data_IF_362941022681
#
_entry.id   IF_362941022681
#
_cell.length_a   1.000
_cell.length_b   1.000
_cell.length_c   1.000
_cell.angle_alpha   90.00
_cell.angle_beta   90.00
_cell.angle_gamma   90.00
#
_symmetry.space_group_name_H-M   'P 1'
#
loop_
_entity.id
_entity.type
_entity.pdbx_description
1 polymer ?
#
# COMPACT_ATOMS: atom_id res chain seq x y z
N UNK A 1 15.82 -20.00 14.60
CA UNK A 1 14.87 -19.42 14.67
C UNK A 1 14.23 -18.74 13.53
N UNK A 2 13.29 -18.83 13.54
CA UNK A 2 12.72 -18.18 11.98
C UNK A 2 10.86 -17.54 12.19
N UNK A 3 11.02 -16.75 13.38
CA UNK A 3 10.14 -15.82 13.47
C UNK A 3 10.07 -14.47 13.43
N UNK A 4 10.59 -14.08 12.77
CA UNK A 4 10.81 -12.67 12.81
C UNK A 4 10.54 -12.45 11.03
N UNK A 5 10.91 -13.07 10.33
CA UNK A 5 10.41 -12.60 8.94
C UNK A 5 8.79 -12.96 8.35
N UNK A 6 8.01 -13.64 9.18
CA UNK A 6 6.50 -13.64 8.96
C UNK A 6 6.09 -12.29 9.66
N UNK A 7 5.95 -11.43 10.32
CA UNK A 7 5.65 -10.71 11.35
C UNK A 7 5.70 -8.75 10.60
N UNK A 8 6.74 -9.08 9.75
CA UNK A 8 6.78 -7.72 8.61
C UNK A 8 6.29 -7.47 7.85
N UNK A 9 5.93 -9.12 6.61
CA UNK A 9 5.28 -8.72 5.50
C UNK A 9 4.16 -8.78 5.54
N UNK A 10 3.39 -9.24 6.93
CA UNK A 10 2.03 -9.55 7.38
C UNK A 10 2.13 -7.76 7.51
N UNK A 11 2.31 -6.98 8.29
CA UNK A 11 1.96 -5.81 8.61
C UNK A 11 2.34 -4.43 7.52
N UNK A 12 3.04 -4.77 6.34
CA UNK A 12 3.24 -4.21 5.09
C UNK A 12 2.07 -4.14 4.48
N UNK A 13 1.47 -5.45 4.49
CA UNK A 13 0.47 -6.03 3.36
C UNK A 13 -0.92 -5.77 4.22
N UNK A 14 -1.00 -5.41 5.32
CA UNK A 14 -2.09 -5.25 6.59
C UNK A 14 -2.52 -3.78 6.30
N UNK A 15 -1.00 -2.95 6.20
CA UNK A 15 -1.46 -1.01 5.97
C UNK A 15 -2.31 -0.46 4.96
N UNK A 16 -1.89 -1.88 3.45
CA UNK A 16 -2.28 -1.76 2.58
C UNK A 16 -3.31 -1.48 1.73
N UNK A 17 -4.41 -2.73 2.65
CA UNK A 17 -5.77 -3.16 2.78
C UNK A 17 -7.07 -2.36 3.11
N UNK A 18 -6.20 -1.47 4.10
CA UNK A 18 -6.89 -0.52 4.72
C UNK A 18 -7.41 0.30 3.59
N UNK A 19 -6.42 0.82 2.64
CA UNK A 19 -7.23 2.00 1.42
C UNK A 19 -8.35 1.79 0.64
N UNK A 20 -9.31 0.60 0.66
CA UNK A 20 -9.63 0.35 -0.56
C UNK A 20 -11.26 0.43 -0.52
N UNK A 21 -11.82 1.05 1.06
CA UNK A 21 -12.88 0.75 1.16
C UNK A 21 -13.66 2.43 1.88
N UNK A 22 -14.22 2.96 0.65
CA UNK A 22 -15.52 3.95 1.78
C UNK A 22 -16.53 3.97 0.54
N UNK A 23 -17.38 3.09 1.04
CA UNK A 23 -18.73 3.29 0.46
C UNK A 23 -19.87 2.42 1.12
N UNK A 24 -20.54 3.26 2.13
CA UNK A 24 -22.09 3.17 2.57
C UNK A 24 -22.12 3.59 3.90
N UNK A 25 -22.23 4.51 4.71
CA UNK A 25 -23.27 4.47 5.59
C UNK A 25 -23.25 5.36 6.51
N UNK A 26 -24.12 6.93 6.56
CA UNK A 26 -24.23 7.56 7.56
C UNK A 26 -23.67 8.72 8.39
N UNK A 27 -23.65 9.71 8.59
CA UNK A 27 -22.89 11.07 9.13
C UNK A 27 -22.01 11.41 9.89
N UNK A 28 -21.07 11.71 9.69
CA UNK A 28 -20.41 12.96 10.26
C UNK A 28 -19.51 12.60 11.19
N UNK A 29 -17.91 12.71 11.04
CA UNK A 29 -17.40 13.98 11.67
C UNK A 29 -15.67 13.47 10.58
N UNK A 30 -15.14 14.79 10.40
CA UNK A 30 -13.78 15.41 9.02
C UNK A 30 -13.27 13.62 9.27
N UNK A 31 -12.63 13.26 8.55
CA UNK A 31 -11.61 12.10 8.28
C UNK A 31 -10.97 12.67 7.52
N UNK A 32 -9.64 12.90 7.53
CA UNK A 32 -8.62 13.60 6.55
C UNK A 32 -7.53 11.98 6.52
N UNK A 33 -8.19 10.89 5.77
CA UNK A 33 -7.66 10.54 4.95
C UNK A 33 -7.99 10.58 3.51
N UNK A 34 -8.03 10.02 1.88
CA UNK A 34 -9.09 9.97 1.18
C UNK A 34 -9.84 9.18 1.66
N UNK A 35 -10.67 8.99 1.92
CA UNK A 35 -11.79 7.98 2.10
C UNK A 35 -12.56 8.61 2.85
N UNK A 36 -13.52 9.03 2.41
CA UNK A 36 -14.67 9.83 3.21
C UNK A 36 -15.31 11.38 2.98
N UNK A 37 -15.36 11.50 1.25
CA UNK A 37 -16.25 13.02 1.39
C UNK A 37 -17.15 13.01 -0.31
N UNK A 38 -18.35 12.78 0.37
CA UNK A 38 -19.38 12.93 -1.03
C UNK A 38 -18.70 14.23 -1.16
N UNK A 39 -18.78 15.19 -2.34
CA UNK A 39 -18.98 16.39 -2.82
C UNK A 39 -18.03 17.46 -1.84
N UNK A 40 -16.45 17.09 -1.77
CA UNK A 40 -15.81 18.51 -2.03
C UNK A 40 -15.88 18.75 -3.16
N UNK A 41 -16.32 20.05 -3.73
CA UNK A 41 -15.96 20.40 -5.14
C UNK A 41 -14.81 20.40 -5.75
N UNK A 42 -13.88 20.40 -5.38
CA UNK A 42 -12.52 20.31 -6.04
C UNK A 42 -11.85 19.03 -6.55
N UNK A 43 -12.63 17.70 -6.79
CA UNK A 43 -12.84 16.55 -7.59
C UNK A 43 -11.51 15.92 -7.46
N UNK A 44 -11.23 15.42 -5.98
CA UNK A 44 -9.61 14.72 -5.56
C UNK A 44 -10.82 13.13 -5.64
N UNK A 45 -9.65 12.44 -6.70
CA UNK A 45 -10.61 11.16 -6.52
C UNK A 45 -9.74 10.14 -5.29
N UNK A 46 -9.78 9.65 -4.34
CA UNK A 46 -9.34 8.97 -3.20
C UNK A 46 -9.09 7.55 -3.55
N UNK A 47 -8.37 7.24 -3.07
CA UNK A 47 -8.01 5.15 -3.31
C UNK A 47 -7.08 4.95 -4.41
N UNK A 48 -6.93 3.71 -5.02
CA UNK A 48 -6.32 3.49 -6.13
C UNK A 48 -6.73 4.30 -7.16
N UNK A 49 -8.08 4.48 -7.26
CA UNK A 49 -8.95 4.86 -8.86
C UNK A 49 -8.35 6.50 -8.92
N UNK A 50 -7.54 7.26 -7.69
CA UNK A 50 -6.46 8.44 -7.79
C UNK A 50 -5.15 7.97 -8.89
N UNK A 51 -5.13 7.13 -8.61
CA UNK A 51 -3.50 6.74 -9.32
C UNK A 51 -3.11 6.44 -10.91
N UNK A 52 -2.43 7.19 -11.45
CA UNK A 52 -2.16 6.96 -13.03
C UNK A 52 -1.22 5.71 -13.20
N UNK A 53 -1.71 4.78 -13.96
CA UNK A 53 -0.85 3.91 -14.29
C UNK A 53 0.38 3.81 -14.83
N UNK A 54 1.41 3.25 -14.13
CA UNK A 54 2.99 3.39 -14.76
C UNK A 54 3.58 4.13 -13.18
N UNK A 55 2.61 4.75 -12.17
CA UNK A 55 3.06 5.09 -10.92
C UNK A 55 3.43 4.28 -9.65
N UNK A 56 4.67 5.04 -9.66
CA UNK A 56 5.75 4.23 -8.64
C UNK A 56 5.71 5.08 -7.11
N UNK A 57 6.24 4.29 -5.91
CA UNK A 57 7.26 5.25 -5.15
C UNK A 57 7.83 3.79 -4.40
N UNK A 58 8.79 4.48 -3.90
CA UNK A 58 9.82 3.66 -3.76
C UNK A 58 10.21 3.99 -1.92
N UNK A 59 10.63 3.06 -1.14
CA UNK A 59 10.60 3.82 0.60
C UNK A 59 12.00 2.78 0.55
N UNK A 60 12.58 3.20 1.68
CA UNK A 60 13.60 2.74 2.17
C UNK A 60 13.41 2.61 3.86
N UNK A 61 13.81 1.71 4.19
CA UNK A 61 13.60 0.82 6.00
C UNK A 61 15.29 1.36 6.61
N UNK A 62 15.32 1.62 8.28
CA UNK A 62 16.58 1.99 8.62
C UNK A 62 17.45 0.44 8.76
N UNK A 63 17.52 -0.76 7.68
CA UNK A 63 17.84 -1.79 8.25
C UNK A 63 18.43 -1.85 6.15
N UNK A 64 18.07 -0.62 5.79
CA UNK A 64 18.20 -0.94 4.61
C UNK A 64 17.73 -1.61 3.33
N UNK A 65 16.70 -2.12 3.77
CA UNK A 65 15.75 -2.75 3.08
C UNK A 65 15.06 -1.52 1.95
N UNK A 66 15.34 -2.15 0.48
CA UNK A 66 13.85 -1.16 -0.34
C UNK A 66 13.23 -1.71 -0.36
N UNK A 67 11.29 -1.35 -0.77
CA UNK A 67 10.51 -1.61 -0.68
C UNK A 67 9.70 -0.95 -1.87
N UNK A 68 9.45 -1.07 -2.86
CA UNK A 68 8.73 -0.53 -4.43
C UNK A 68 7.94 -0.61 -5.01
N UNK A 69 6.75 0.20 -4.68
CA UNK A 69 5.45 0.27 -4.55
C UNK A 69 5.01 0.29 -6.43
N UNK A 70 4.59 -0.36 -6.69
CA UNK A 70 3.81 -0.22 -8.31
C UNK A 70 2.33 0.28 -8.64
N UNK A 71 2.02 0.50 -9.03
CA UNK A 71 0.85 0.54 -9.83
C UNK A 71 0.33 0.68 -11.20
N UNK A 72 0.30 -0.53 -11.76
CA UNK A 72 0.31 -1.38 -13.26
C UNK A 72 -1.15 -0.62 -14.26
N UNK A 73 -1.87 -0.27 -13.58
CA UNK A 73 -3.35 -0.08 -14.22
C UNK A 73 -4.16 -1.07 -13.26
N UNK A 74 -4.78 -1.47 -14.81
CA UNK A 74 -6.29 -2.55 -14.66
C UNK A 74 -6.13 -3.56 -15.49
N UNK A 75 -6.33 -4.79 -15.02
CA UNK A 75 -6.44 -6.24 -15.76
C UNK A 75 -7.62 -6.81 -15.29
N UNK A 76 -8.26 -7.91 -15.96
CA UNK A 76 -8.87 -8.76 -15.90
C UNK A 76 -8.48 -10.17 -15.19
N UNK A 77 -9.40 -10.64 -14.17
CA UNK A 77 -9.40 -11.81 -13.29
C UNK A 77 -10.95 -12.13 -13.39
N UNK A 78 -10.71 -13.33 -13.84
CA UNK A 78 -12.07 -14.46 -14.00
C UNK A 78 -13.31 -13.79 -14.16
N UNK A 79 -13.32 -12.66 -14.90
CA UNK A 79 -14.46 -11.76 -15.25
C UNK A 79 -14.38 -10.62 -14.64
N UNK A 80 -13.59 -9.89 -13.37
CA UNK A 80 -13.81 -9.13 -12.84
C UNK A 80 -12.74 -8.06 -13.01
N UNK A 81 -12.86 -6.61 -13.25
CA UNK A 81 -11.96 -6.06 -13.73
C UNK A 81 -11.15 -5.47 -12.23
N UNK A 82 -10.00 -5.46 -12.40
CA UNK A 82 -8.90 -5.37 -11.39
C UNK A 82 -8.11 -4.33 -11.02
N UNK A 83 -7.95 -3.85 -10.49
CA UNK A 83 -6.58 -2.94 -9.97
C UNK A 83 -5.33 -3.97 -10.16
N UNK A 84 -4.04 -3.52 -10.30
CA UNK A 84 -3.02 -4.24 -10.29
C UNK A 84 -2.02 -3.36 -9.63
N UNK A 85 -1.60 -3.85 -8.58
CA UNK A 85 -0.44 -3.31 -7.25
C UNK A 85 0.67 -4.21 -7.29
N UNK A 86 1.82 -3.94 -7.82
CA UNK A 86 3.36 -4.81 -7.33
C UNK A 86 4.06 -4.18 -6.16
N UNK A 87 4.50 -4.99 -5.53
CA UNK A 87 5.59 -4.20 -4.39
C UNK A 87 6.79 -5.39 -4.38
N UNK A 88 7.73 -5.00 -4.71
CA UNK A 88 9.25 -5.43 -5.28
C UNK A 88 10.07 -4.98 -3.34
N UNK A 89 10.31 -6.00 -3.04
CA UNK A 89 11.03 -5.93 -1.88
C UNK A 89 12.76 -6.52 -1.67
N UNK A 90 13.80 -5.46 -1.93
CA UNK A 90 15.01 -5.93 -1.76
C UNK A 90 15.26 -5.87 -0.67
N UNK A 91 15.79 -6.59 -0.10
CA UNK A 91 16.24 -7.32 1.54
C UNK A 91 17.72 -8.25 1.60
N UNK A 92 18.84 -7.71 1.94
CA UNK A 92 20.43 -8.03 2.06
C UNK A 92 20.62 -8.65 0.36
N UNK A 93 20.22 -7.95 -0.44
CA UNK A 93 20.34 -8.47 -1.95
C UNK A 93 19.39 -9.43 -2.68
N UNK A 94 18.34 -10.24 -1.97
CA UNK A 94 17.54 -10.93 -2.01
C UNK A 94 16.35 -10.24 -2.63
N UNK A 95 15.72 -10.33 -3.80
CA UNK A 95 14.65 -9.83 -4.05
C UNK A 95 12.91 -10.57 -4.46
N UNK A 96 12.23 -9.68 -3.50
CA UNK A 96 10.74 -10.67 -4.22
C UNK A 96 9.80 -9.40 -4.43
N UNK A 97 9.30 -10.39 -5.18
CA UNK A 97 8.23 -9.20 -5.86
C UNK A 97 6.64 -10.55 -5.16
N UNK A 98 5.85 -9.27 -5.03
CA UNK A 98 4.29 -9.66 -4.63
C UNK A 98 3.75 -8.87 -5.91
N UNK A 99 2.38 -9.52 -6.37
CA UNK A 99 1.27 -8.86 -6.81
C UNK A 99 0.13 -9.20 -6.41
N UNK A 100 -0.79 -8.34 -6.35
CA UNK A 100 -2.22 -8.38 -6.14
C UNK A 100 -3.19 -7.82 -6.47
N UNK A 101 -4.07 -7.90 -6.85
CA UNK A 101 -5.50 -8.19 -8.10
C UNK A 101 -6.44 -7.99 -6.77
N UNK A 102 -6.88 -6.54 -6.72
CA UNK A 102 -8.18 -6.00 -6.18
C UNK A 102 -9.11 -5.85 -7.23
N UNK A 103 -10.45 -6.18 -6.69
CA UNK A 103 -11.48 -6.22 -8.01
C UNK A 103 -12.22 -4.67 -7.49
N UNK A 104 -12.26 -3.85 -9.00
CA UNK A 104 -12.22 -2.42 -8.69
C UNK A 104 -14.03 -2.14 -8.38
N UNK A 105 -14.72 -3.42 -8.33
CA UNK A 105 -16.14 -2.93 -7.86
C UNK A 105 -16.44 -3.44 -6.30
N UNK A 106 -15.54 -3.96 -5.65
CA UNK A 106 -15.85 -4.45 -4.54
C UNK A 106 -14.66 -4.09 -3.41
N UNK A 107 -13.40 -3.53 -4.22
CA UNK A 107 -12.27 -2.56 -3.00
C UNK A 107 -11.41 -4.24 -2.79
N UNK A 108 -11.90 -5.59 -2.85
CA UNK A 108 -11.15 -6.69 -2.20
C UNK A 108 -10.32 -6.93 -2.73
N UNK A 109 -9.18 -7.24 -2.26
CA UNK A 109 -7.81 -7.95 -3.02
C UNK A 109 -8.24 -9.65 -3.29
N UNK A 110 -8.71 -10.42 -4.47
CA UNK A 110 -8.91 -11.65 -4.82
C UNK A 110 -7.78 -12.54 -5.37
N UNK A 111 -6.89 -11.86 -5.46
CA UNK A 111 -5.63 -13.06 -5.74
C UNK A 111 -3.99 -12.25 -5.19
N UNK A 112 -3.34 -12.91 -4.59
CA UNK A 112 -1.67 -12.58 -4.31
C UNK A 112 -1.31 -13.62 -5.26
N UNK A 113 0.03 -12.94 -5.77
CA UNK A 113 0.99 -13.86 -6.55
C UNK A 113 2.32 -13.29 -6.35
N UNK A 114 2.72 -14.29 -6.48
CA UNK A 114 4.34 -13.71 -5.06
C UNK A 114 5.43 -15.25 -6.16
N UNK A 115 6.38 -14.09 -6.65
CA UNK A 115 7.45 -14.53 -7.42
C UNK A 115 8.60 -14.12 -6.43
N UNK A 116 9.18 -15.24 -6.19
CA UNK A 116 10.90 -15.66 -5.33
C UNK A 116 11.89 -14.97 -6.26
N UNK A 117 13.19 -15.20 -5.46
CA UNK A 117 14.57 -14.88 -6.40
C UNK A 117 14.67 -15.90 -7.45
N UNK A 118 14.35 -16.95 -7.38
CA UNK A 118 14.89 -17.99 -8.30
C UNK A 118 13.49 -17.88 -9.26
N UNK A 119 12.78 -16.93 -9.62
CA UNK A 119 11.76 -17.17 -10.31
C UNK A 119 10.60 -17.83 -10.39
N UNK A 120 10.58 -18.28 -9.23
CA UNK A 120 8.78 -19.38 -9.36
C UNK A 120 8.01 -18.33 -8.59
N UNK A 121 6.95 -18.91 -9.65
CA UNK A 121 6.28 -17.99 -9.34
C UNK A 121 5.01 -19.05 -8.73
N UNK A 122 3.89 -18.70 -7.66
CA UNK A 122 3.17 -18.88 -6.66
C UNK A 122 2.07 -17.81 -6.46
N UNK A 123 0.66 -18.39 -6.73
CA UNK A 123 -0.23 -18.06 -6.08
C UNK A 123 -1.43 -17.82 -4.80
N UNK A 124 -2.12 -17.40 -4.51
CA UNK A 124 -2.49 -17.82 -3.83
C UNK A 124 -4.62 -16.84 -3.67
N UNK A 125 -5.19 -17.38 -4.18
CA UNK A 125 -6.64 -16.94 -4.07
C UNK A 125 -7.02 -16.80 -2.72
N UNK A 126 -7.44 -14.97 -2.62
CA UNK A 126 -7.80 -14.34 -1.50
C UNK A 126 -9.28 -14.59 -1.20
N UNK A 127 -9.27 -14.94 0.05
CA UNK A 127 -11.31 -15.00 0.22
C UNK A 127 -11.21 -13.64 0.81
N UNK A 128 -12.62 -13.01 0.57
CA UNK A 128 -12.89 -11.73 0.20
C UNK A 128 -12.74 -11.37 1.92
N UNK A 129 -12.40 -10.67 2.83
CA UNK A 129 -12.90 -10.53 4.10
C UNK A 129 -13.62 -9.66 3.89
N UNK A 130 -14.78 -10.59 5.16
CA UNK A 130 -16.21 -9.84 5.20
C UNK A 130 -16.08 -7.90 5.69
N UNK A 131 -16.85 -7.06 5.45
CA UNK A 131 -16.56 -6.07 5.60
C UNK A 131 -16.43 -5.85 7.53
N UNK A 132 -17.01 -7.04 8.43
CA UNK A 132 -16.92 -6.63 9.75
C UNK A 132 -15.21 -7.38 9.96
N UNK A 133 -14.56 -7.69 9.33
CA UNK A 133 -13.34 -8.63 9.41
C UNK A 133 -12.07 -7.21 9.27
N UNK A 134 -12.51 -5.98 8.52
CA UNK A 134 -11.51 -4.98 8.19
C UNK A 134 -11.52 -3.86 9.05
N UNK A 135 -10.23 -3.75 9.70
CA UNK A 135 -10.06 -2.27 10.15
C UNK A 135 -11.08 -1.86 9.88
N UNK A 136 -11.82 -0.98 9.97
CA UNK A 136 -12.37 0.33 8.92
C UNK A 136 -10.76 1.36 8.81
N UNK A 137 -10.50 1.87 7.75
CA UNK A 137 -9.70 2.64 7.22
C UNK A 137 -10.07 4.15 8.18
N UNK A 138 -10.86 4.19 9.15
CA UNK A 138 -10.84 4.99 10.35
C UNK A 138 -9.38 5.34 10.40
N UNK A 139 -9.08 6.22 10.54
CA UNK A 139 -7.67 7.37 11.02
C UNK A 139 -7.89 6.75 12.31
N UNK A 140 -6.65 6.52 12.89
CA UNK A 140 -7.22 5.61 13.96
C UNK A 140 -7.81 7.15 15.02
N UNK A 141 -8.57 6.85 15.61
CA UNK A 141 -9.63 7.93 16.35
C UNK A 141 -8.90 8.93 17.19
N UNK A 142 -7.76 8.83 17.36
CA UNK A 142 -6.94 10.18 17.81
C UNK A 142 -5.71 10.10 17.20
N UNK A 143 -5.86 10.46 15.41
CA UNK A 143 -4.62 11.38 15.04
C UNK A 143 -5.05 12.68 14.93
N UNK A 144 -3.76 13.65 14.87
CA UNK A 144 -3.96 15.03 15.30
C UNK A 144 -3.00 15.47 14.09
N UNK A 145 -3.55 16.30 13.23
CA UNK A 145 -2.78 17.08 12.45
C UNK A 145 -1.79 17.96 12.90
N UNK A 146 -0.47 17.90 12.64
CA UNK A 146 0.44 18.75 13.46
C UNK A 146 1.14 19.54 12.68
N UNK A 147 0.91 19.88 11.39
CA UNK A 147 1.06 20.64 10.11
C UNK A 147 1.73 20.24 9.26
N UNK A 148 2.41 21.11 8.44
CA UNK A 148 2.81 20.81 6.55
C UNK A 148 4.42 21.13 6.90
N UNK A 149 4.98 20.16 6.48
CA UNK A 149 6.49 20.06 6.38
C UNK A 149 7.27 19.48 5.18
N UNK A 150 8.39 20.64 4.29
CA UNK A 150 8.95 20.15 3.51
C UNK A 150 10.21 18.33 3.75
N UNK A 151 10.17 17.60 2.79
CA UNK A 151 10.49 16.54 3.23
C UNK A 151 11.63 16.37 1.36
N UNK A 152 12.71 16.41 1.35
CA UNK A 152 13.88 16.46 0.49
C UNK A 152 14.55 14.42 0.34
N UNK A 153 13.49 13.81 -0.89
CA UNK A 153 14.32 12.60 -0.99
C UNK A 153 15.50 12.48 -1.14
N UNK A 154 16.18 10.94 -0.81
CA UNK A 154 17.72 11.03 -1.19
C UNK A 154 18.39 11.40 -2.61
N UNK A 155 17.44 10.94 -3.93
CA UNK A 155 17.42 11.43 -4.81
C UNK A 155 17.41 13.15 -5.73
N UNK A 156 16.61 13.60 -4.27
CA UNK A 156 16.92 15.40 -4.76
C UNK A 156 15.32 15.53 -4.97
N UNK A 157 14.37 15.05 -4.97
CA UNK A 157 12.92 15.33 -5.27
C UNK A 157 12.43 15.95 -3.75
N UNK A 158 11.24 17.18 -4.10
CA UNK A 158 10.82 17.54 -2.61
C UNK A 158 9.62 17.73 -2.77
N UNK A 159 9.04 17.40 -1.72
CA UNK A 159 7.56 17.30 -2.23
C UNK A 159 6.99 17.95 -0.23
N UNK A 160 5.60 18.46 -0.31
CA UNK A 160 5.26 19.14 1.26
C UNK A 160 4.20 17.88 1.20
N UNK A 161 4.44 17.67 2.87
CA UNK A 161 3.87 16.60 3.33
C UNK A 161 2.99 17.00 4.84
N UNK A 162 1.96 16.43 4.70
CA UNK A 162 1.13 16.90 5.69
C UNK A 162 1.64 16.14 6.97
N UNK A 163 2.21 16.02 8.40
CA UNK A 163 2.13 15.66 9.28
C UNK A 163 1.05 14.69 10.26
N UNK A 164 0.93 14.12 10.65
CA UNK A 164 0.26 13.36 11.22
C UNK A 164 0.71 12.46 12.46
N UNK A 165 -0.19 12.78 13.90
CA UNK A 165 0.21 11.97 15.16
C UNK A 165 -0.48 11.72 15.65
N UNK A 166 -0.54 10.31 15.89
CA UNK A 166 -1.50 9.71 16.58
C UNK A 166 -0.63 8.84 17.51
N UNK A 167 -1.26 9.14 19.20
CA UNK A 167 -1.07 7.75 20.27
C UNK A 167 -2.03 6.86 20.77
N UNK A 168 -1.28 6.03 20.51
CA UNK A 168 -1.44 4.28 20.52
C UNK A 168 -0.83 3.55 22.03
N UNK A 169 -1.68 2.59 22.56
CA UNK A 169 -0.92 2.14 24.01
C UNK A 169 0.55 1.85 24.06
N UNK A 170 0.72 1.62 22.67
CA UNK A 170 2.29 1.27 22.07
C UNK A 170 3.28 2.07 21.79
N UNK A 171 2.49 3.59 21.73
CA UNK A 171 3.49 4.83 21.98
C UNK A 171 3.29 5.94 20.88
N UNK A 172 3.68 6.94 20.35
CA UNK A 172 3.14 7.93 19.49
C UNK A 172 3.86 7.37 18.03
N UNK A 173 3.02 7.56 17.04
CA UNK A 173 3.05 6.93 16.06
C UNK A 173 3.14 8.50 15.06
N UNK A 174 4.30 8.89 14.49
CA UNK A 174 4.06 10.13 13.10
C UNK A 174 4.02 9.63 12.34
N UNK A 175 3.05 9.70 10.71
CA UNK A 175 2.87 9.55 9.66
C UNK A 175 3.10 11.13 8.77
N UNK A 176 3.66 10.80 7.66
CA UNK A 176 3.83 11.78 6.55
C UNK A 176 3.24 11.53 5.11
N UNK A 177 2.26 12.43 4.90
CA UNK A 177 1.50 12.25 3.51
C UNK A 177 1.62 13.35 2.91
N UNK A 178 1.80 13.03 1.48
CA UNK A 178 2.20 13.96 0.62
C UNK A 178 1.26 13.27 -0.40
N UNK A 179 0.37 14.48 -1.03
CA UNK A 179 -0.41 13.80 -2.32
C UNK A 179 0.41 14.08 -3.46
N UNK A 180 1.22 14.55 -3.85
CA UNK A 180 2.42 14.88 -4.86
C UNK A 180 3.24 13.00 -4.99
N UNK A 181 3.36 12.08 -3.86
CA UNK A 181 3.74 10.90 -4.36
C UNK A 181 2.81 9.92 -4.00
N UNK A 182 3.28 9.26 -5.26
CA UNK A 182 2.20 7.85 -5.16
C UNK A 182 1.81 7.13 -3.91
N UNK A 183 0.74 6.46 -3.42
CA UNK A 183 0.71 6.03 -2.26
C UNK A 183 0.44 6.72 -1.46
N UNK A 184 1.00 8.13 -1.35
CA UNK A 184 0.95 9.47 -0.61
C UNK A 184 1.90 9.35 0.40
N UNK A 185 2.84 7.86 1.02
CA UNK A 185 3.78 7.50 1.73
C UNK A 185 5.40 8.44 1.88
N UNK A 186 4.78 9.07 2.56
CA UNK A 186 6.17 10.21 2.80
C UNK A 186 7.67 9.32 3.98
N UNK A 187 7.19 9.44 4.89
CA UNK A 187 7.90 8.60 6.09
C UNK A 187 6.92 8.44 7.33
N UNK A 188 7.41 7.67 7.97
CA UNK A 188 6.71 7.62 8.99
C UNK A 188 7.82 7.09 10.22
N UNK A 189 7.49 7.29 11.81
CA UNK A 189 8.27 7.13 12.83
C UNK A 189 7.15 6.15 13.89
N UNK A 190 7.90 5.47 15.09
CA UNK A 190 7.22 5.13 15.69
C UNK A 190 8.47 5.44 17.02
N UNK A 191 7.63 6.06 17.71
CA UNK A 191 8.61 6.89 19.50
C UNK A 191 9.81 7.62 18.79
N UNK A 192 9.30 8.47 18.18
CA UNK A 192 10.65 9.19 17.45
C UNK A 192 11.81 8.54 16.57
N UNK A 193 11.30 7.45 16.32
CA UNK A 193 12.36 6.65 15.69
C UNK A 193 11.52 6.19 14.15
N UNK A 194 11.93 6.35 13.60
CA UNK A 194 12.21 6.20 12.03
C UNK A 194 11.57 4.70 11.12
N UNK A 195 10.62 4.50 11.26
CA UNK A 195 10.14 3.20 10.21
C UNK A 195 10.40 3.00 8.95
N UNK A 196 10.64 3.94 8.40
CA UNK A 196 10.70 3.97 6.64
C UNK A 196 10.83 5.27 6.59
N UNK A 197 11.04 5.94 5.33
CA UNK A 197 11.60 6.90 4.61
C UNK A 197 11.03 6.85 2.94
N UNK A 198 10.64 7.85 2.29
CA UNK A 198 10.75 8.09 1.25
C UNK A 198 12.25 8.38 -0.06
N UNK A 199 12.57 7.09 -0.76
CA UNK A 199 13.77 7.17 -1.16
C UNK A 199 13.90 7.92 -2.53
N UNK A 200 12.41 7.29 -3.52
CA UNK A 200 12.19 8.17 -4.82
C UNK A 200 10.68 7.64 -5.04
N UNK A 201 10.33 8.89 -6.30
CA UNK A 201 9.35 8.25 -6.78
C UNK A 201 8.63 8.46 -8.25
N UNK A 202 7.72 7.94 -8.79
CA UNK A 202 7.46 8.66 -10.60
C UNK A 202 6.11 8.56 -10.83
N UNK A 203 5.49 8.92 -11.35
CA UNK A 203 4.14 8.76 -11.92
C UNK A 203 4.16 8.22 -13.42
N UNK A 204 4.80 7.76 -13.56
CA UNK A 204 5.13 6.82 -15.16
C UNK A 204 6.85 6.16 -14.52
N UNK A 205 6.72 4.65 -15.49
CA UNK A 205 7.91 3.65 -15.29
C UNK A 205 7.60 2.69 -14.67
N UNK A 206 6.56 2.53 -14.05
CA UNK A 206 6.27 1.13 -13.18
C UNK A 206 6.61 0.13 -14.43
N UNK A 207 6.64 -0.88 -13.91
CA UNK A 207 6.66 -1.93 -15.32
C UNK A 207 6.43 -3.38 -14.37
N UNK A 208 5.36 -4.46 -15.13
CA UNK A 208 4.94 -5.66 -14.45
C UNK A 208 5.86 -6.61 -14.37
N UNK A 209 6.50 -7.05 -13.12
CA UNK A 209 7.17 -8.41 -13.28
C UNK A 209 7.03 -9.26 -13.39
N UNK A 210 5.88 -9.51 -12.92
CA UNK A 210 4.80 -11.30 -12.84
C UNK A 210 3.93 -10.42 -13.87
N UNK A 211 3.99 -11.17 -15.31
CA UNK A 211 3.18 -11.49 -16.24
C UNK A 211 2.17 -11.56 -16.14
N UNK A 212 0.58 -11.24 -16.40
CA UNK A 212 -0.51 -12.01 -16.67
C UNK A 212 -0.51 -14.19 -17.02
N UNK A 213 0.69 -14.32 -18.07
CA UNK A 213 0.62 -15.36 -18.23
C UNK A 213 1.17 -16.14 -16.97
N UNK A 214 2.44 -15.56 -16.89
CA UNK A 214 3.00 -16.23 -15.05
C UNK A 214 2.52 -16.44 -13.96
N UNK A 215 1.09 -15.43 -14.21
CA UNK A 215 0.36 -15.40 -12.97
C UNK A 215 -1.07 -16.70 -13.24
N UNK A 216 -1.31 -16.68 -14.36
CA UNK A 216 -2.30 -17.69 -14.91
C UNK A 216 -1.51 -18.67 -15.04
N UNK A 217 -0.25 -19.53 -15.00
CA UNK A 217 0.06 -20.97 -15.03
C UNK A 217 0.74 -21.19 -13.29
N UNK A 218 0.58 -19.83 -12.61
CA UNK A 218 1.88 -19.78 -11.56
C UNK A 218 0.69 -21.11 -10.24
N UNK A 219 1.93 -21.76 -9.61
CA UNK A 219 1.24 -22.84 -8.72
C UNK A 219 0.51 -22.47 -7.47
N UNK A 220 -0.34 -23.15 -7.36
CA UNK A 220 -1.47 -22.60 -6.08
C UNK A 220 -0.39 -22.82 -5.07
N UNK A 221 -0.50 -21.81 -3.86
CA UNK A 221 0.28 -22.12 -2.30
C UNK A 221 -1.23 -22.44 -1.72
N UNK A 222 -1.26 -23.88 -1.27
CA UNK A 222 -2.28 -24.80 -0.87
C UNK A 222 -1.68 -24.48 0.76
N UNK A 223 -2.36 -24.37 1.65
CA UNK A 223 -1.52 -24.25 3.27
C UNK A 223 -2.55 -25.64 3.22
N UNK A 224 -1.25 -26.64 4.59
CA UNK A 224 -2.19 -27.61 4.67
C UNK A 224 -2.51 -27.64 5.93
N UNK A 225 -4.21 -27.85 6.00
CA UNK A 225 -5.32 -27.29 6.80
C UNK A 225 -5.12 -28.14 8.58
#
# INVERSE_FOLDING_TARGET
MKKGFSLFVSLALLSLLAFAFVGCGEEEKDVIGPGGGKDSGDGIISGFAGLKAGSWAELVYPDGTHSKYEFLGTDTYKGAECYLLEFETIQDGTKNINQIWINKSTGQGVLMVMKDENGVVMKMEMTPTTPQDIPTGETPVNSVKVGTQKYTTPTGKTVEATVYKTTTPDGEDETWISLQVPFWEVKSLLNGKVLYELYDFGTSGAKRDISKEEMENATPLVFPG
#
